data_IF_684791027006
#
_entry.id   IF_684791027006
#
_cell.length_a   1.000
_cell.length_b   1.000
_cell.length_c   1.000
_cell.angle_alpha   90.00
_cell.angle_beta   90.00
_cell.angle_gamma   90.00
#
_symmetry.space_group_name_H-M   'P 1'
#
loop_
_entity.id
_entity.type
_entity.pdbx_description
1 polymer ?
2 non-polymer ?
3 non-polymer ?
4 non-polymer ?
5 non-polymer ?
6 non-polymer ?
7 water ?
#
# COMPACT_ATOMS: atom_id res chain seq x y z
N UNK A 39 -13.47 0.40 -21.77
CA UNK A 39 -13.11 -0.01 -20.38
C UNK A 39 -11.77 0.57 -19.93
N UNK A 40 -11.40 0.32 -18.67
CA UNK A 40 -10.13 0.82 -18.15
C UNK A 40 -8.93 0.12 -18.79
N UNK A 41 -7.86 0.87 -18.95
CA UNK A 41 -6.57 0.32 -19.43
C UNK A 41 -6.06 -0.78 -18.50
N UNK A 42 -6.27 -0.59 -17.20
CA UNK A 42 -5.70 -1.45 -16.15
C UNK A 42 -6.79 -1.73 -15.11
N UNK A 43 -7.73 -2.64 -15.44
CA UNK A 43 -8.88 -2.91 -14.57
C UNK A 43 -8.49 -3.33 -13.15
N UNK A 44 -7.35 -3.99 -13.01
CA UNK A 44 -6.85 -4.45 -11.71
C UNK A 44 -6.62 -3.35 -10.68
N UNK A 45 -6.41 -2.12 -11.13
CA UNK A 45 -6.25 -0.98 -10.22
C UNK A 45 -7.51 -0.09 -10.16
N UNK A 46 -8.66 -0.65 -10.52
CA UNK A 46 -9.94 0.06 -10.42
C UNK A 46 -10.43 0.35 -9.01
N UNK A 47 -9.92 -0.40 -8.04
CA UNK A 47 -10.28 -0.21 -6.63
C UNK A 47 -9.45 0.89 -5.99
N UNK A 48 -10.11 1.90 -5.42
CA UNK A 48 -9.43 2.98 -4.73
C UNK A 48 -8.53 2.47 -3.59
N UNK A 49 -9.02 1.47 -2.85
CA UNK A 49 -8.26 0.94 -1.73
C UNK A 49 -6.94 0.28 -2.21
N UNK A 50 -7.00 -0.46 -3.32
CA UNK A 50 -5.78 -1.05 -3.88
C UNK A 50 -4.81 0.04 -4.37
N UNK A 51 -5.34 1.08 -5.01
CA UNK A 51 -4.49 2.21 -5.40
C UNK A 51 -3.82 2.86 -4.17
N UNK A 52 -4.58 3.07 -3.10
CA UNK A 52 -4.00 3.66 -1.89
C UNK A 52 -2.87 2.79 -1.33
N UNK A 53 -3.07 1.47 -1.32
CA UNK A 53 -2.06 0.56 -0.77
C UNK A 53 -0.74 0.65 -1.55
N UNK A 54 -0.82 0.97 -2.84
CA UNK A 54 0.37 1.09 -3.69
C UNK A 54 1.30 2.23 -3.23
N UNK A 55 0.78 3.18 -2.46
CA UNK A 55 1.57 4.34 -2.00
C UNK A 55 2.32 4.12 -0.69
N UNK A 56 2.51 2.86 -0.29
CA UNK A 56 3.14 2.59 1.01
C UNK A 56 4.54 3.20 1.13
N UNK A 57 5.27 3.30 0.02
CA UNK A 57 6.62 3.90 0.03
C UNK A 57 6.66 5.22 -0.77
N UNK A 58 5.54 5.94 -0.81
CA UNK A 58 5.47 7.25 -1.47
C UNK A 58 6.41 8.24 -0.75
N UNK A 59 7.27 8.95 -1.52
CA UNK A 59 8.23 9.87 -0.92
C UNK A 59 7.73 11.29 -0.58
N UNK A 60 6.49 11.61 -0.94
CA UNK A 60 5.98 12.99 -0.82
C UNK A 60 4.66 13.08 -0.05
N UNK A 61 4.57 12.40 1.10
CA UNK A 61 3.30 12.31 1.82
C UNK A 61 2.72 13.66 2.22
N UNK A 62 3.56 14.54 2.78
CA UNK A 62 3.10 15.88 3.21
C UNK A 62 2.82 16.79 2.00
N UNK A 63 3.59 16.62 0.94
CA UNK A 63 3.56 17.51 -0.22
C UNK A 63 2.39 17.21 -1.16
N UNK A 64 2.10 15.92 -1.36
CA UNK A 64 1.01 15.47 -2.24
C UNK A 64 0.42 14.20 -1.63
N UNK A 65 -0.71 14.30 -0.94
CA UNK A 65 -1.22 13.16 -0.18
C UNK A 65 -1.62 11.93 -1.03
N UNK A 66 -1.14 10.73 -0.64
CA UNK A 66 -1.58 9.49 -1.27
C UNK A 66 -3.11 9.31 -1.35
N UNK A 67 -3.82 9.75 -0.30
CA UNK A 67 -5.28 9.66 -0.28
C UNK A 67 -5.92 10.35 -1.49
N UNK A 68 -5.40 11.52 -1.83
CA UNK A 68 -5.95 12.31 -2.94
C UNK A 68 -5.49 11.77 -4.30
N UNK A 69 -4.25 11.31 -4.38
CA UNK A 69 -3.75 10.64 -5.58
C UNK A 69 -4.60 9.41 -5.92
N UNK A 70 -4.82 8.55 -4.93
CA UNK A 70 -5.63 7.34 -5.11
C UNK A 70 -7.07 7.68 -5.50
N UNK A 71 -7.66 8.65 -4.82
CA UNK A 71 -9.03 9.07 -5.11
C UNK A 71 -9.16 9.54 -6.55
N UNK A 72 -8.09 10.16 -7.06
CA UNK A 72 -8.07 10.72 -8.41
C UNK A 72 -7.71 9.72 -9.50
N UNK A 73 -7.63 8.43 -9.16
CA UNK A 73 -7.42 7.36 -10.14
C UNK A 73 -5.99 6.86 -10.26
N UNK A 74 -5.07 7.48 -9.50
CA UNK A 74 -3.65 7.18 -9.65
C UNK A 74 -3.14 6.11 -8.70
N UNK A 75 -2.23 5.27 -9.20
CA UNK A 75 -1.45 4.36 -8.36
C UNK A 75 0.04 4.67 -8.49
N UNK A 76 0.82 4.33 -7.46
CA UNK A 76 2.26 4.54 -7.48
C UNK A 76 2.97 3.42 -8.24
N UNK A 77 3.82 3.78 -9.19
CA UNK A 77 4.61 2.78 -9.93
C UNK A 77 5.70 2.13 -9.06
N UNK A 78 6.11 2.82 -7.99
CA UNK A 78 7.17 2.36 -7.10
C UNK A 78 8.50 3.02 -7.38
N UNK A 79 8.60 3.73 -8.50
CA UNK A 79 9.82 4.44 -8.86
C UNK A 79 9.62 5.94 -8.69
N UNK A 80 10.52 6.56 -7.92
CA UNK A 80 10.49 8.00 -7.67
C UNK A 80 9.07 8.45 -7.29
N UNK A 81 8.57 9.52 -7.90
CA UNK A 81 7.20 9.98 -7.67
C UNK A 81 6.29 9.74 -8.89
N UNK A 82 6.61 8.72 -9.68
CA UNK A 82 5.87 8.41 -10.89
C UNK A 82 4.56 7.70 -10.51
N UNK A 83 3.44 8.21 -11.02
CA UNK A 83 2.14 7.57 -10.83
C UNK A 83 1.45 7.37 -12.18
N UNK A 84 0.43 6.53 -12.20
CA UNK A 84 -0.35 6.30 -13.41
C UNK A 84 -1.83 6.15 -13.08
N UNK A 85 -2.69 6.66 -13.97
CA UNK A 85 -4.14 6.48 -13.82
C UNK A 85 -4.50 5.08 -14.30
N UNK A 86 -5.30 4.36 -13.52
CA UNK A 86 -5.70 3.00 -13.89
C UNK A 86 -6.56 2.98 -15.16
N UNK A 87 -7.28 4.06 -15.42
CA UNK A 87 -8.26 4.05 -16.49
C UNK A 87 -7.68 4.47 -17.85
N UNK A 88 -7.06 5.66 -17.89
CA UNK A 88 -6.44 6.16 -19.13
C UNK A 88 -4.97 5.79 -19.29
N UNK A 89 -4.37 5.26 -18.22
CA UNK A 89 -2.95 4.85 -18.20
C UNK A 89 -1.99 6.03 -18.35
N UNK A 90 -2.48 7.25 -18.12
CA UNK A 90 -1.65 8.44 -18.24
C UNK A 90 -0.70 8.52 -17.04
N UNK A 91 0.58 8.74 -17.32
CA UNK A 91 1.59 8.83 -16.26
C UNK A 91 1.94 10.28 -15.95
N UNK A 92 2.18 10.56 -14.67
CA UNK A 92 2.60 11.88 -14.20
C UNK A 92 3.72 11.76 -13.18
N UNK A 93 4.73 12.63 -13.28
CA UNK A 93 5.82 12.66 -12.30
C UNK A 93 6.21 14.10 -12.01
N UNK A 94 7.28 14.30 -11.25
CA UNK A 94 7.76 15.64 -10.90
C UNK A 94 6.64 16.46 -10.25
N UNK A 95 5.99 15.86 -9.26
CA UNK A 95 4.94 16.50 -8.48
C UNK A 95 5.52 17.63 -7.65
N UNK A 96 4.80 18.75 -7.62
CA UNK A 96 5.18 19.91 -6.82
C UNK A 96 4.32 19.96 -5.57
N UNK A 97 4.89 20.47 -4.48
CA UNK A 97 4.15 20.56 -3.22
C UNK A 97 2.88 21.37 -3.46
N UNK A 98 1.76 20.87 -2.95
CA UNK A 98 0.46 21.53 -3.12
C UNK A 98 -0.27 21.20 -4.41
N UNK A 99 0.33 20.41 -5.30
CA UNK A 99 -0.37 19.96 -6.51
C UNK A 99 -1.68 19.26 -6.14
N UNK A 100 -2.73 19.51 -6.91
CA UNK A 100 -4.04 18.88 -6.72
C UNK A 100 -4.16 17.77 -7.77
N UNK A 101 -4.16 16.50 -7.34
CA UNK A 101 -4.23 15.39 -8.28
C UNK A 101 -5.37 15.44 -9.30
N UNK A 102 -6.58 15.82 -8.87
CA UNK A 102 -7.69 15.95 -9.83
C UNK A 102 -7.45 17.04 -10.87
N UNK A 103 -6.92 18.18 -10.43
CA UNK A 103 -6.56 19.27 -11.34
C UNK A 103 -5.53 18.82 -12.38
N UNK A 104 -4.48 18.15 -11.92
CA UNK A 104 -3.45 17.63 -12.82
C UNK A 104 -4.01 16.59 -13.78
N UNK A 105 -4.92 15.74 -13.29
CA UNK A 105 -5.57 14.73 -14.13
C UNK A 105 -6.32 15.40 -15.28
N UNK A 106 -7.09 16.43 -14.96
CA UNK A 106 -7.89 17.16 -15.96
C UNK A 106 -7.02 18.04 -16.85
N UNK A 107 -5.94 18.59 -16.31
CA UNK A 107 -4.99 19.40 -17.07
C UNK A 107 -4.38 18.59 -18.20
N UNK A 108 -3.86 17.41 -17.88
CA UNK A 108 -3.05 16.62 -18.83
C UNK A 108 -3.82 15.55 -19.59
N UNK A 109 -4.86 14.99 -18.98
CA UNK A 109 -5.63 13.91 -19.60
C UNK A 109 -7.14 14.19 -19.59
N UNK A 110 -7.56 15.30 -20.22
CA UNK A 110 -8.96 15.73 -20.16
C UNK A 110 -9.97 14.78 -20.80
N UNK A 111 -9.50 13.86 -21.65
CA UNK A 111 -10.38 12.86 -22.27
C UNK A 111 -10.61 11.60 -21.46
N UNK A 112 -9.99 11.48 -20.29
CA UNK A 112 -10.16 10.30 -19.44
C UNK A 112 -11.60 10.12 -18.98
N UNK A 113 -12.16 8.93 -19.19
CA UNK A 113 -13.56 8.69 -18.86
C UNK A 113 -13.82 8.49 -17.37
N UNK A 114 -12.83 7.98 -16.63
CA UNK A 114 -12.90 7.94 -15.17
C UNK A 114 -12.98 9.35 -14.58
N UNK A 115 -12.11 10.23 -15.08
CA UNK A 115 -12.15 11.65 -14.72
C UNK A 115 -13.52 12.25 -14.99
N UNK A 116 -14.05 12.01 -16.19
CA UNK A 116 -15.35 12.56 -16.58
C UNK A 116 -16.46 12.03 -15.67
N UNK A 117 -16.48 10.72 -15.47
CA UNK A 117 -17.50 10.09 -14.63
C UNK A 117 -17.45 10.64 -13.20
N UNK A 118 -16.24 10.84 -12.69
CA UNK A 118 -16.04 11.25 -11.31
C UNK A 118 -16.30 12.74 -11.07
N UNK A 119 -15.78 13.58 -11.97
CA UNK A 119 -15.75 15.03 -11.75
C UNK A 119 -16.70 15.86 -12.64
N UNK A 120 -17.15 15.28 -13.76
CA UNK A 120 -18.08 15.96 -14.65
C UNK A 120 -17.39 16.87 -15.65
N UNK A 121 -18.11 17.21 -16.72
CA UNK A 121 -17.54 17.98 -17.82
C UNK A 121 -17.24 19.44 -17.47
N UNK A 122 -18.10 20.04 -16.65
CA UNK A 122 -17.92 21.44 -16.25
C UNK A 122 -16.58 21.64 -15.54
N UNK A 123 -16.24 20.72 -14.65
CA UNK A 123 -14.96 20.73 -13.95
C UNK A 123 -13.79 20.69 -14.93
N UNK A 124 -13.85 19.78 -15.90
CA UNK A 124 -12.77 19.62 -16.88
C UNK A 124 -12.65 20.90 -17.74
N UNK A 125 -13.79 21.41 -18.19
CA UNK A 125 -13.83 22.64 -18.99
C UNK A 125 -13.22 23.84 -18.27
N UNK A 126 -13.52 23.98 -16.99
CA UNK A 126 -13.03 25.11 -16.20
C UNK A 126 -11.51 25.10 -15.99
N UNK A 127 -10.93 23.90 -15.85
CA UNK A 127 -9.47 23.77 -15.74
C UNK A 127 -8.77 24.19 -17.03
N UNK A 128 -9.45 24.02 -18.17
CA UNK A 128 -8.99 24.59 -19.43
C UNK A 128 -9.69 25.92 -19.68
N UNK B 39 10.64 5.66 14.84
CA UNK B 39 9.16 5.69 14.65
C UNK B 39 8.64 4.64 13.69
N UNK B 40 7.33 4.67 13.39
CA UNK B 40 6.76 3.69 12.47
C UNK B 40 7.36 3.79 11.06
N UNK B 41 7.75 2.63 10.52
CA UNK B 41 8.42 2.57 9.23
C UNK B 41 7.50 2.96 8.09
N UNK B 42 6.26 2.46 8.14
CA UNK B 42 5.26 2.70 7.11
C UNK B 42 3.94 3.12 7.78
N UNK B 43 3.86 4.39 8.22
CA UNK B 43 2.72 4.86 8.98
C UNK B 43 1.37 4.59 8.32
N UNK B 44 1.29 4.77 7.01
CA UNK B 44 0.05 4.53 6.27
C UNK B 44 -0.46 3.10 6.35
N UNK B 45 0.45 2.16 6.57
CA UNK B 45 0.09 0.76 6.69
C UNK B 45 -0.26 0.35 8.13
N UNK B 46 -0.49 1.32 9.00
CA UNK B 46 -1.04 1.04 10.33
C UNK B 46 -2.50 0.59 10.29
N UNK B 47 -3.16 0.85 9.16
CA UNK B 47 -4.51 0.35 8.92
C UNK B 47 -4.47 -1.12 8.51
N UNK B 48 -5.08 -1.99 9.33
CA UNK B 48 -5.11 -3.42 8.99
C UNK B 48 -5.83 -3.66 7.67
N UNK B 49 -6.88 -2.89 7.39
CA UNK B 49 -7.62 -3.01 6.13
C UNK B 49 -6.69 -2.74 4.93
N UNK B 50 -5.85 -1.71 5.05
CA UNK B 50 -4.91 -1.39 3.97
C UNK B 50 -3.82 -2.46 3.84
N UNK B 51 -3.35 -2.99 4.97
CA UNK B 51 -2.40 -4.09 4.92
C UNK B 51 -3.01 -5.27 4.16
N UNK B 52 -4.26 -5.58 4.45
CA UNK B 52 -4.92 -6.72 3.80
C UNK B 52 -5.06 -6.46 2.30
N UNK B 53 -5.40 -5.22 1.95
CA UNK B 53 -5.51 -4.81 0.54
C UNK B 53 -4.23 -5.07 -0.25
N UNK B 54 -3.07 -4.87 0.39
CA UNK B 54 -1.78 -5.04 -0.28
C UNK B 54 -1.54 -6.46 -0.81
N UNK B 55 -2.29 -7.42 -0.25
CA UNK B 55 -2.19 -8.83 -0.65
C UNK B 55 -3.07 -9.21 -1.84
N UNK B 56 -3.62 -8.22 -2.57
CA UNK B 56 -4.40 -8.50 -3.78
C UNK B 56 -3.62 -9.36 -4.80
N UNK B 57 -2.29 -9.19 -4.81
CA UNK B 57 -1.39 -9.92 -5.72
C UNK B 57 -0.45 -10.90 -5.00
N UNK B 58 -0.89 -11.40 -3.85
CA UNK B 58 -0.17 -12.46 -3.12
C UNK B 58 -0.01 -13.66 -4.06
N UNK B 59 1.20 -14.25 -4.11
CA UNK B 59 1.40 -15.36 -5.05
C UNK B 59 0.47 -16.55 -4.80
N UNK B 60 0.00 -17.16 -5.89
CA UNK B 60 -0.91 -18.30 -5.80
C UNK B 60 -0.19 -19.56 -5.29
N UNK B 61 1.14 -19.52 -5.27
CA UNK B 61 1.97 -20.59 -4.72
C UNK B 61 2.22 -20.42 -3.21
N UNK B 62 1.84 -19.28 -2.64
CA UNK B 62 2.15 -18.98 -1.23
C UNK B 62 1.42 -19.93 -0.26
N UNK B 63 1.97 -20.06 0.94
CA UNK B 63 1.54 -21.13 1.86
C UNK B 63 0.93 -20.64 3.17
N UNK B 64 0.81 -19.32 3.33
CA UNK B 64 0.25 -18.70 4.53
C UNK B 64 -0.74 -17.63 4.08
N UNK B 65 -1.93 -17.59 4.69
CA UNK B 65 -2.99 -16.67 4.24
C UNK B 65 -2.79 -15.19 4.57
N UNK B 66 -3.08 -14.30 3.60
CA UNK B 66 -3.07 -12.85 3.82
C UNK B 66 -3.77 -12.38 5.11
N UNK B 67 -4.92 -12.97 5.44
CA UNK B 67 -5.67 -12.50 6.60
C UNK B 67 -4.84 -12.59 7.88
N UNK B 68 -4.14 -13.70 8.07
CA UNK B 68 -3.29 -13.88 9.26
C UNK B 68 -2.07 -12.97 9.24
N UNK B 69 -1.45 -12.81 8.07
CA UNK B 69 -0.28 -11.95 7.92
C UNK B 69 -0.62 -10.47 8.25
N UNK B 70 -1.70 -9.97 7.66
CA UNK B 70 -2.14 -8.60 7.93
C UNK B 70 -2.46 -8.37 9.41
N UNK B 71 -3.07 -9.36 10.05
CA UNK B 71 -3.39 -9.26 11.49
C UNK B 71 -2.16 -9.09 12.37
N UNK B 72 -1.04 -9.68 11.94
CA UNK B 72 0.22 -9.62 12.69
C UNK B 72 1.12 -8.44 12.30
N UNK B 73 0.56 -7.46 11.58
CA UNK B 73 1.28 -6.23 11.26
C UNK B 73 1.97 -6.20 9.91
N UNK B 74 1.86 -7.29 9.14
CA UNK B 74 2.59 -7.42 7.89
C UNK B 74 1.78 -6.95 6.69
N UNK B 75 2.48 -6.36 5.73
CA UNK B 75 1.89 -6.04 4.42
C UNK B 75 2.81 -6.52 3.31
N UNK B 76 2.22 -6.79 2.15
CA UNK B 76 2.92 -7.34 0.99
C UNK B 76 3.64 -6.23 0.23
N UNK B 77 4.89 -6.47 -0.15
CA UNK B 77 5.67 -5.47 -0.89
C UNK B 77 5.40 -5.48 -2.41
N UNK B 78 4.68 -6.49 -2.90
CA UNK B 78 4.42 -6.65 -4.32
C UNK B 78 5.38 -7.55 -5.06
N UNK B 79 6.34 -8.16 -4.34
CA UNK B 79 7.37 -9.00 -4.94
C UNK B 79 7.43 -10.36 -4.24
N UNK B 80 7.27 -11.44 -5.01
CA UNK B 80 7.24 -12.79 -4.44
C UNK B 80 6.28 -12.82 -3.24
N UNK B 81 6.61 -13.57 -2.18
CA UNK B 81 5.81 -13.59 -0.96
C UNK B 81 6.47 -12.75 0.14
N UNK B 82 7.12 -11.67 -0.26
CA UNK B 82 7.82 -10.78 0.65
C UNK B 82 6.84 -9.87 1.38
N UNK B 83 6.96 -9.81 2.71
CA UNK B 83 6.15 -8.90 3.52
C UNK B 83 7.05 -8.10 4.46
N UNK B 84 6.57 -6.94 4.89
CA UNK B 84 7.24 -6.14 5.93
C UNK B 84 6.26 -5.77 7.03
N UNK B 85 6.77 -5.66 8.26
CA UNK B 85 5.98 -5.08 9.34
C UNK B 85 5.90 -3.57 9.15
N UNK B 86 4.69 -3.03 9.26
CA UNK B 86 4.47 -1.60 9.05
C UNK B 86 5.21 -0.75 10.09
N UNK B 87 5.44 -1.32 11.27
CA UNK B 87 6.05 -0.55 12.36
C UNK B 87 7.57 -0.68 12.38
N UNK B 88 8.08 -1.91 12.48
CA UNK B 88 9.52 -2.13 12.65
C UNK B 88 10.34 -2.32 11.37
N UNK B 89 9.68 -2.36 10.21
CA UNK B 89 10.32 -2.55 8.89
C UNK B 89 10.67 -4.00 8.55
N UNK B 90 10.70 -4.87 9.54
CA UNK B 90 11.26 -6.22 9.38
C UNK B 90 10.61 -6.99 8.25
N UNK B 91 11.44 -7.50 7.33
CA UNK B 91 10.97 -8.25 6.17
C UNK B 91 11.09 -9.75 6.34
N UNK B 92 10.06 -10.48 5.93
CA UNK B 92 10.08 -11.95 5.91
C UNK B 92 9.52 -12.49 4.60
N UNK B 93 10.11 -13.55 4.09
CA UNK B 93 9.64 -14.21 2.86
C UNK B 93 9.78 -15.73 2.98
N UNK B 94 9.46 -16.45 1.90
CA UNK B 94 9.55 -17.91 1.89
C UNK B 94 8.76 -18.52 3.04
N UNK B 95 7.52 -18.05 3.18
CA UNK B 95 6.58 -18.55 4.17
C UNK B 95 6.25 -20.02 3.88
N UNK B 96 6.24 -20.83 4.94
CA UNK B 96 5.99 -22.26 4.80
C UNK B 96 4.69 -22.63 5.48
N UNK B 97 4.05 -23.67 4.95
CA UNK B 97 2.82 -24.21 5.52
C UNK B 97 3.00 -24.40 7.02
N UNK B 98 2.05 -23.88 7.80
CA UNK B 98 2.10 -24.01 9.25
C UNK B 98 2.76 -22.85 9.97
N UNK B 99 3.46 -21.98 9.24
CA UNK B 99 4.04 -20.79 9.87
C UNK B 99 2.94 -19.94 10.47
N UNK B 100 3.18 -19.46 11.69
CA UNK B 100 2.27 -18.57 12.38
C UNK B 100 2.87 -17.17 12.34
N UNK B 101 2.22 -16.23 11.61
CA UNK B 101 2.78 -14.87 11.48
C UNK B 101 3.21 -14.18 12.80
N UNK B 102 2.41 -14.27 13.85
CA UNK B 102 2.79 -13.66 15.14
C UNK B 102 4.07 -14.30 15.70
N UNK B 103 4.15 -15.62 15.62
CA UNK B 103 5.33 -16.35 16.11
C UNK B 103 6.59 -15.94 15.34
N UNK B 104 6.48 -15.86 14.03
CA UNK B 104 7.61 -15.44 13.20
C UNK B 104 8.00 -13.99 13.48
N UNK B 105 7.02 -13.12 13.67
CA UNK B 105 7.27 -11.72 14.06
C UNK B 105 8.16 -11.68 15.31
N UNK B 106 7.82 -12.48 16.32
CA UNK B 106 8.55 -12.51 17.58
C UNK B 106 9.92 -13.16 17.45
N UNK B 107 9.99 -14.23 16.64
CA UNK B 107 11.25 -14.94 16.40
C UNK B 107 12.32 -14.00 15.85
N UNK B 108 11.95 -13.25 14.81
CA UNK B 108 12.92 -12.51 14.01
C UNK B 108 13.08 -11.03 14.41
N UNK B 109 12.03 -10.44 14.96
CA UNK B 109 12.01 -9.02 15.32
C UNK B 109 11.49 -8.79 16.74
N UNK B 110 12.15 -9.40 17.75
CA UNK B 110 11.66 -9.32 19.13
C UNK B 110 11.63 -7.91 19.73
N UNK B 111 12.34 -6.96 19.12
CA UNK B 111 12.36 -5.57 19.59
C UNK B 111 11.26 -4.68 19.06
N UNK B 112 10.40 -5.21 18.19
CA UNK B 112 9.29 -4.45 17.60
C UNK B 112 8.30 -3.95 18.65
N UNK B 113 8.03 -2.65 18.64
CA UNK B 113 7.11 -2.06 19.61
C UNK B 113 5.63 -2.40 19.35
N UNK B 114 5.25 -2.56 18.08
CA UNK B 114 3.92 -3.07 17.73
C UNK B 114 3.69 -4.49 18.26
N UNK B 115 4.67 -5.38 18.04
CA UNK B 115 4.64 -6.73 18.61
C UNK B 115 4.50 -6.69 20.14
N UNK B 116 5.28 -5.85 20.81
CA UNK B 116 5.25 -5.77 22.28
C UNK B 116 3.89 -5.32 22.79
N UNK B 117 3.36 -4.26 22.18
CA UNK B 117 2.05 -3.74 22.52
C UNK B 117 0.94 -4.76 22.30
N UNK B 118 1.08 -5.56 21.24
CA UNK B 118 0.04 -6.51 20.83
C UNK B 118 0.06 -7.80 21.64
N UNK B 119 1.26 -8.29 21.96
CA UNK B 119 1.43 -9.62 22.57
C UNK B 119 2.03 -9.64 23.97
N UNK B 120 2.81 -8.61 24.33
CA UNK B 120 3.47 -8.56 25.64
C UNK B 120 4.85 -9.22 25.64
N UNK B 121 5.66 -8.88 26.64
CA UNK B 121 7.05 -9.36 26.69
C UNK B 121 7.18 -10.86 26.97
N UNK B 122 6.29 -11.41 27.77
CA UNK B 122 6.35 -12.83 28.13
C UNK B 122 6.19 -13.72 26.89
N UNK B 123 5.25 -13.34 26.02
CA UNK B 123 5.02 -14.04 24.75
C UNK B 123 6.30 -14.09 23.91
N UNK B 124 6.98 -12.95 23.82
CA UNK B 124 8.20 -12.82 23.02
C UNK B 124 9.32 -13.65 23.63
N UNK B 125 9.55 -13.48 24.94
CA UNK B 125 10.58 -14.23 25.64
C UNK B 125 10.38 -15.74 25.53
N UNK B 126 9.14 -16.20 25.70
CA UNK B 126 8.83 -17.62 25.62
C UNK B 126 9.22 -18.25 24.27
N UNK B 127 8.98 -17.51 23.19
CA UNK B 127 9.35 -17.96 21.85
C UNK B 127 10.87 -18.11 21.72
N UNK B 128 11.62 -17.19 22.31
CA UNK B 128 13.07 -17.29 22.29
C UNK B 128 13.64 -18.32 23.25
N UNK B 129 12.89 -18.65 24.29
CA UNK B 129 13.33 -19.67 25.24
C UNK B 129 13.02 -21.08 24.75
N UNK B 130 11.88 -21.26 24.10
CA UNK B 130 11.48 -22.58 23.61
C UNK B 130 12.30 -23.00 22.39
N UNK B 131 12.55 -22.05 21.50
CA UNK B 131 13.32 -22.29 20.29
C UNK B 131 14.82 -22.27 20.58
#
# INVERSE_FOLDING_TARGET
>A
MGSSHHHHHHSSGEVPRGSHMLETEEEEEEGAGATLSRGPAFPGMGSEELRLASFYDWPLTAEVPPELLAAAGFFHTGHQDKVRCFFCYGGLQSWKRGDDPWTEHAKWFPGCQFLLRSKGQEYINNIHLTHSL
>B
MGSSHHHHHHSSGEVPRGSHMLETEEEEEEGAGATLSRGPAFPGMGSEELRLASFYDWPLTAEVPPELLAAAGFFHTGHQDKVRCFFCYGGLQSWKRGDDPWTEHAKWFPGCQFLLRSKGQEYINNIHLTHSL
#
